data_IF_083386903304
#
_entry.id   IF_083386903304
#
_cell.length_a   1.000
_cell.length_b   1.000
_cell.length_c   1.000
_cell.angle_alpha   90.00
_cell.angle_beta   90.00
_cell.angle_gamma   90.00
#
_symmetry.space_group_name_H-M   'P 1'
#
loop_
_entity.id
_entity.type
_entity.pdbx_description
1 polymer ?
#
# COMPACT_ATOMS: atom_id res chain seq x y z
N UNK A 1 -10.25 13.41 -14.97
CA UNK A 1 -8.52 12.59 -15.02
C UNK A 1 -8.75 11.07 -15.04
N UNK A 2 -7.78 10.58 -16.00
CA UNK A 2 -8.13 9.25 -16.31
C UNK A 2 -7.29 8.58 -14.79
N UNK A 3 -7.23 7.50 -14.43
CA UNK A 3 -6.86 6.97 -13.21
C UNK A 3 -5.64 6.34 -13.72
N UNK A 4 -4.31 7.35 -13.69
CA UNK A 4 -2.98 6.77 -14.21
C UNK A 4 -2.69 5.38 -13.22
N UNK A 5 -2.53 4.08 -13.57
CA UNK A 5 -2.13 3.05 -12.86
C UNK A 5 -0.59 2.57 -13.80
N UNK A 6 0.52 2.61 -12.62
CA UNK A 6 1.55 1.83 -12.41
C UNK A 6 1.40 0.63 -12.91
N UNK A 7 2.86 0.24 -13.59
CA UNK A 7 3.17 -0.84 -13.88
C UNK A 7 4.56 -0.80 -13.84
N UNK A 8 5.80 -2.53 -13.94
CA UNK A 8 6.52 -2.95 -14.38
C UNK A 8 6.64 -4.04 -15.48
N UNK A 9 7.54 -3.26 -15.79
CA UNK A 9 8.10 -4.66 -17.10
C UNK A 9 9.50 -5.02 -17.00
N UNK A 10 9.72 -6.11 -17.71
CA UNK A 10 11.02 -6.33 -17.96
C UNK A 10 11.41 -5.79 -19.49
N UNK A 11 12.26 -4.83 -19.49
CA UNK A 11 12.55 -4.21 -20.36
C UNK A 11 14.07 -4.11 -20.88
N UNK A 12 14.77 -5.01 -20.58
CA UNK A 12 16.26 -5.62 -20.99
C UNK A 12 16.34 -6.59 -20.43
N UNK A 13 17.26 -7.93 -20.74
CA UNK A 13 17.52 -9.03 -20.70
C UNK A 13 19.18 -9.47 -21.28
N UNK A 14 20.22 -9.61 -20.70
CA UNK A 14 21.30 -9.61 -20.87
C UNK A 14 21.79 -11.19 -20.50
N UNK A 15 22.78 -12.00 -20.70
CA UNK A 15 23.20 -13.12 -19.92
C UNK A 15 23.66 -13.21 -18.57
N UNK A 16 23.95 -11.55 -18.16
CA UNK A 16 24.49 -11.13 -17.00
C UNK A 16 23.40 -10.35 -16.00
N UNK A 17 22.44 -9.74 -16.55
CA UNK A 17 21.37 -9.13 -15.80
C UNK A 17 20.07 -8.91 -16.15
N UNK A 18 19.07 -8.55 -16.09
CA UNK A 18 17.92 -8.10 -16.18
C UNK A 18 17.24 -6.93 -15.32
N UNK A 19 16.77 -5.78 -16.76
CA UNK A 19 16.48 -4.64 -16.56
C UNK A 19 14.67 -4.59 -16.30
N UNK A 20 14.23 -4.04 -14.86
CA UNK A 20 12.73 -3.75 -14.92
C UNK A 20 12.55 -2.67 -14.79
N UNK A 21 11.61 -2.19 -15.93
CA UNK A 21 11.46 -0.63 -15.52
C UNK A 21 9.67 -0.25 -15.01
N UNK A 22 9.72 0.41 -14.21
CA UNK A 22 8.38 0.88 -13.78
C UNK A 22 7.94 2.15 -14.86
N UNK A 23 6.84 2.27 -14.81
CA UNK A 23 6.18 3.49 -15.48
C UNK A 23 4.46 3.06 -15.53
N UNK A 24 3.64 4.12 -16.84
CA UNK A 24 2.58 3.47 -16.99
C UNK A 24 2.55 4.00 -18.23
N UNK A 25 0.78 3.56 -18.58
CA UNK A 25 0.82 3.66 -19.95
C UNK A 25 -0.01 5.37 -20.37
N UNK A 26 -0.05 6.13 -21.05
CA UNK A 26 -0.43 7.15 -21.58
C UNK A 26 -1.73 6.96 -22.17
N UNK A 27 -2.69 8.09 -22.24
CA UNK A 27 -3.95 8.07 -22.96
C UNK A 27 -3.86 7.61 -24.78
N UNK A 28 -2.56 8.24 -25.15
CA UNK A 28 -2.04 7.69 -26.44
C UNK A 28 -1.67 5.96 -27.08
N UNK A 29 -1.39 5.41 -25.48
CA UNK A 29 -1.29 4.00 -25.66
C UNK A 29 0.83 4.01 -25.21
N UNK A 30 1.12 5.39 -25.41
CA UNK A 30 3.08 4.88 -24.53
C UNK A 30 3.30 4.32 -23.55
N UNK A 31 4.00 4.04 -23.98
CA UNK A 31 4.26 3.93 -22.04
C UNK A 31 6.28 4.96 -22.01
N UNK A 32 5.26 5.74 -20.78
CA UNK A 32 5.73 6.90 -19.94
C UNK A 32 6.48 6.02 -19.09
N UNK A 33 8.32 5.84 -19.11
CA UNK A 33 9.16 5.36 -18.13
C UNK A 33 9.06 6.06 -17.19
N UNK A 34 9.58 5.65 -15.69
CA UNK A 34 9.48 6.69 -14.38
C UNK A 34 11.08 5.94 -13.54
N UNK A 35 10.98 4.50 -13.81
CA UNK A 35 12.25 4.73 -13.32
C UNK A 35 12.70 2.85 -13.57
N UNK A 36 13.99 2.81 -13.37
CA UNK A 36 14.79 1.25 -13.93
C UNK A 36 15.38 0.26 -12.39
N UNK A 37 15.20 -0.93 -12.18
CA UNK A 37 15.56 -1.92 -11.44
C UNK A 37 15.96 -3.02 -11.73
N UNK A 38 17.14 -3.41 -11.35
CA UNK A 38 17.47 -4.64 -11.44
C UNK A 38 16.93 -5.89 -10.45
N UNK A 39 16.14 -5.78 -9.87
CA UNK A 39 15.35 -6.31 -8.98
C UNK A 39 14.24 -6.16 -8.91
N UNK A 40 13.55 -7.11 -9.38
CA UNK A 40 11.59 -7.66 -10.01
C UNK A 40 11.11 -6.94 -8.51
N UNK A 41 11.25 -7.10 -7.44
CA UNK A 41 11.24 -7.09 -5.83
C UNK A 41 10.75 -5.89 -5.74
N UNK A 42 11.70 -4.71 -5.82
CA UNK A 42 11.86 -3.58 -5.93
C UNK A 42 11.05 -2.44 -6.79
N UNK A 43 11.00 -3.32 -7.78
CA UNK A 43 10.09 -2.73 -9.26
C UNK A 43 8.88 -2.69 -8.35
N UNK A 44 8.60 -3.93 -8.13
CA UNK A 44 7.16 -4.38 -7.65
C UNK A 44 6.66 -3.08 -6.27
N UNK A 45 7.29 -3.07 -5.66
CA UNK A 45 7.24 -1.61 -3.96
C UNK A 45 7.28 -0.51 -4.53
N UNK A 46 8.08 -0.65 -5.97
CA UNK A 46 7.48 1.13 -6.85
C UNK A 46 6.18 1.26 -7.12
N UNK A 47 5.95 0.35 -7.42
CA UNK A 47 4.53 0.08 -8.74
C UNK A 47 3.54 0.04 -7.60
N UNK A 48 3.23 -0.64 -6.32
CA UNK A 48 2.91 -0.69 -5.21
C UNK A 48 2.74 1.15 -4.93
N UNK A 49 3.43 1.22 -4.36
CA UNK A 49 3.56 3.12 -3.85
C UNK A 49 3.12 3.66 -4.84
N UNK A 50 3.00 3.80 -5.87
CA UNK A 50 2.78 4.72 -6.90
C UNK A 50 1.41 4.54 -7.10
N UNK A 51 0.91 2.99 -7.15
CA UNK A 51 -0.70 2.99 -7.23
C UNK A 51 -1.23 2.93 -5.48
N UNK A 52 -0.82 3.80 -4.92
CA UNK A 52 -1.46 4.32 -3.87
C UNK A 52 -1.19 3.16 -2.39
N UNK A 53 -0.14 2.14 -2.68
CA UNK A 53 0.03 1.30 -1.71
C UNK A 53 1.04 2.20 -0.56
N UNK A 54 0.40 2.83 0.29
CA UNK A 54 0.66 3.26 1.80
C UNK A 54 0.96 1.72 2.84
N UNK A 55 1.93 1.27 2.64
CA UNK A 55 2.35 0.66 3.96
C UNK A 55 2.24 1.01 5.17
N UNK A 56 1.61 1.23 5.72
CA UNK A 56 1.66 1.71 7.27
C UNK A 56 2.86 1.38 7.64
N UNK A 57 3.50 2.05 8.46
CA UNK A 57 4.77 1.16 9.38
C UNK A 57 4.26 0.77 10.51
N UNK A 58 5.17 -0.47 10.31
CA UNK A 58 4.67 -1.33 11.54
C UNK A 58 4.93 -0.68 13.02
N UNK A 59 6.08 0.11 13.32
CA UNK A 59 5.97 1.00 14.26
C UNK A 59 4.90 1.92 14.61
N UNK A 60 3.70 2.09 13.49
CA UNK A 60 2.43 3.03 13.76
C UNK A 60 1.24 2.16 13.81
N UNK A 61 1.61 0.45 13.00
CA UNK A 61 0.45 -0.44 13.63
C UNK A 61 0.37 -0.82 15.21
N UNK A 62 2.01 -0.91 15.46
CA UNK A 62 2.06 -1.15 17.07
C UNK A 62 1.82 -0.17 17.71
N UNK A 63 2.04 1.31 17.64
CA UNK A 63 1.08 2.05 18.24
C UNK A 63 -0.53 2.30 18.29
N UNK A 64 -1.08 2.10 17.25
CA UNK A 64 -2.52 1.86 17.39
C UNK A 64 -2.89 0.81 18.70
N UNK A 65 -2.33 -0.46 17.81
CA UNK A 65 -2.52 -1.69 18.63
C UNK A 65 -2.47 -1.38 20.36
N UNK A 66 -1.26 -0.74 20.88
CA UNK A 66 -1.41 -0.07 21.98
C UNK A 66 -2.28 0.78 22.63
N UNK A 67 -3.21 1.47 21.53
CA UNK A 67 -3.47 2.65 21.94
C UNK A 67 -5.09 1.80 22.34
N UNK A 68 -5.61 0.67 21.40
CA UNK A 68 -6.87 0.12 21.40
C UNK A 68 -6.78 -0.84 22.97
N UNK A 69 -5.56 -1.30 23.20
CA UNK A 69 -5.65 -2.12 24.31
C UNK A 69 -5.68 -1.49 25.58
N UNK A 70 -4.64 -0.14 25.73
CA UNK A 70 -5.39 0.49 26.65
C UNK A 70 -6.60 1.41 26.64
N UNK A 71 -7.28 1.49 25.79
CA UNK A 71 -8.39 1.93 26.20
C UNK A 71 -9.75 0.98 26.12
N UNK A 72 -9.47 -0.14 25.64
CA UNK A 72 -10.29 -1.18 26.28
C UNK A 72 -10.40 -1.60 27.81
N UNK A 73 -9.47 -1.13 28.80
CA UNK A 73 -9.55 -1.09 29.85
C UNK A 73 -10.89 -0.21 30.70
N UNK A 74 -11.11 0.63 29.61
CA UNK A 74 -12.24 1.38 30.69
C UNK A 74 -13.69 1.21 30.22
N UNK A 75 -14.18 0.30 29.67
CA UNK A 75 -15.45 -0.11 29.71
C UNK A 75 -16.03 -0.03 30.79
N UNK A 76 -16.88 1.08 30.59
CA UNK A 76 -18.19 1.47 31.51
C UNK A 76 -17.96 2.76 32.22
N UNK A 77 -16.65 3.60 31.93
CA UNK A 77 -16.64 5.11 32.07
C UNK A 77 -17.15 6.04 31.00
N UNK A 78 -18.67 6.69 31.75
CA UNK A 78 -19.07 7.91 31.09
C UNK A 78 -18.49 8.74 30.30
N UNK A 79 -17.13 9.26 30.61
CA UNK A 79 -16.24 10.22 30.00
C UNK A 79 -15.57 9.58 28.89
N UNK A 80 -15.42 8.02 27.90
CA UNK A 80 -15.86 7.45 26.77
C UNK A 80 -16.23 7.57 25.97
N UNK A 81 -17.77 7.95 26.04
CA UNK A 81 -18.74 8.00 25.03
C UNK A 81 -17.85 8.42 23.64
N UNK A 82 -18.31 7.77 22.98
CA UNK A 82 -17.62 8.12 21.23
C UNK A 82 -16.19 7.74 21.12
N UNK A 83 -15.49 7.16 21.86
CA UNK A 83 -13.98 6.08 21.74
C UNK A 83 -14.44 5.01 20.93
N UNK A 84 -14.99 3.94 21.20
CA UNK A 84 -15.85 2.80 20.65
C UNK A 84 -15.93 3.40 19.25
N UNK A 85 -16.39 4.35 18.58
CA UNK A 85 -16.54 4.46 17.53
C UNK A 85 -15.78 5.13 16.59
N UNK A 86 -14.93 5.61 17.35
CA UNK A 86 -13.17 6.13 16.96
C UNK A 86 -12.49 4.83 16.33
N UNK A 87 -12.44 3.49 17.67
CA UNK A 87 -11.51 2.79 17.82
C UNK A 87 -11.97 1.38 16.49
N UNK A 88 -13.29 1.66 15.63
CA UNK A 88 -13.93 0.90 14.89
C UNK A 88 -13.71 1.76 13.82
N UNK A 89 -13.62 2.73 13.53
CA UNK A 89 -12.97 3.39 12.22
C UNK A 89 -11.56 3.12 12.08
N UNK A 90 -11.11 3.28 12.98
CA UNK A 90 -9.56 2.88 12.77
C UNK A 90 -9.29 1.43 12.51
N UNK A 91 -9.93 0.66 13.17
CA UNK A 91 -9.96 -0.53 12.72
C UNK A 91 -10.19 -1.03 11.27
N UNK A 92 -11.12 -0.43 10.66
CA UNK A 92 -12.22 -0.44 9.41
C UNK A 92 -10.54 0.37 8.32
N UNK A 93 -9.90 0.77 8.85
CA UNK A 93 -9.21 1.84 8.03
C UNK A 93 -7.98 0.90 8.05
N UNK A 94 -7.36 0.34 8.81
CA UNK A 94 -6.30 -0.35 8.98
C UNK A 94 -7.02 -1.85 8.40
N UNK A 95 -7.59 -1.98 8.26
CA UNK A 95 -8.31 -3.74 7.13
C UNK A 95 -8.44 -2.86 6.04
N UNK A 96 -8.45 -1.86 5.89
CA UNK A 96 -8.99 -1.32 4.02
C UNK A 96 -7.53 -1.25 4.10
N UNK A 97 -6.43 -0.44 4.62
CA UNK A 97 -5.34 -0.26 4.28
C UNK A 97 -4.40 -1.92 4.12
N UNK A 98 -4.53 -2.64 4.85
CA UNK A 98 -3.89 -4.73 4.22
C UNK A 98 -5.11 -5.17 3.39
N UNK A 99 -5.99 -4.98 3.31
CA UNK A 99 -6.96 -5.61 2.05
C UNK A 99 -7.11 -4.75 0.69
N UNK A 100 -6.87 -3.81 0.55
CA UNK A 100 -6.19 -2.76 -0.39
C UNK A 100 -4.63 -3.81 -1.08
N UNK A 101 -3.77 -3.96 0.04
CA UNK A 101 -2.71 -4.60 -0.67
C UNK A 101 -2.44 -6.15 -1.05
N UNK A 102 -3.99 -6.52 -0.56
CA UNK A 102 -3.98 -7.99 -0.88
C UNK A 102 -4.57 -8.40 -2.35
N UNK A 103 -5.57 -7.11 -2.47
CA UNK A 103 -6.51 -7.35 -3.63
C UNK A 103 -5.94 -7.17 -5.31
N UNK A 104 -4.61 -6.10 -4.66
CA UNK A 104 -3.33 -5.83 -6.02
C UNK A 104 -2.78 -7.25 -6.29
N UNK A 105 -2.87 -8.19 -5.51
CA UNK A 105 -1.89 -9.29 -5.76
C UNK A 105 -2.53 -10.37 -6.34
N UNK A 106 -4.11 -10.51 -6.19
CA UNK A 106 -4.75 -11.84 -6.94
C UNK A 106 -5.31 -11.28 -8.12
N UNK A 107 -4.98 -10.25 -8.61
CA UNK A 107 -5.62 -9.90 -10.21
C UNK A 107 -4.22 -10.14 -11.52
N UNK A 108 -3.22 -10.42 -10.69
CA UNK A 108 -1.71 -10.35 -11.76
C UNK A 108 -2.00 -12.44 -11.62
#
# INVERSE_FOLDING_TARGET
MGNIMYVYKETDRTSDHVLYTVGYHAPDGKFEPESDHTDPARAADRVAYLNGGHSASPEVIAALVKAEAFISGFEGDTMQDGIDELLSEVRALIQKVGATSALVQLEN
#
